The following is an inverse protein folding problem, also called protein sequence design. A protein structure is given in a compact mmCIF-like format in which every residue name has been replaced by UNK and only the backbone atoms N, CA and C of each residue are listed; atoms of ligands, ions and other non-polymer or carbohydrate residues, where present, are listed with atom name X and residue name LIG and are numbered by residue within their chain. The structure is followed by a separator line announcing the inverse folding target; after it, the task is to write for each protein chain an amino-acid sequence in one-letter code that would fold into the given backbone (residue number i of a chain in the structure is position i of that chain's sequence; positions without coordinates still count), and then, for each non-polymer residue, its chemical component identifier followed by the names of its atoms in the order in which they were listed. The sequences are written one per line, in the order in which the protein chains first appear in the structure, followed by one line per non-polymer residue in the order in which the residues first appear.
data_IF_044456548301
#
_entry.id   IF_044456548301
#
_cell.length_a   1.000
_cell.length_b   1.000
_cell.length_c   1.000
_cell.angle_alpha   90.00
_cell.angle_beta   90.00
_cell.angle_gamma   90.00
#
_symmetry.space_group_name_H-M   'P 1'
#
loop_
_entity.id
_entity.type
_entity.pdbx_description
1 polymer ?
#
# COMPACT_ATOMS: atom_id res chain seq x y z
N UNK A 1 13.62 17.47 18.00
CA UNK A 1 13.74 15.96 17.51
C UNK A 1 12.71 15.61 16.58
N UNK A 2 12.90 15.34 15.60
CA UNK A 2 12.21 15.27 14.18
C UNK A 2 11.25 14.10 15.16
N UNK A 3 10.06 14.07 14.84
CA UNK A 3 9.13 13.10 15.26
C UNK A 3 9.19 11.95 14.39
N UNK A 4 9.63 10.48 14.81
CA UNK A 4 9.58 9.58 14.22
C UNK A 4 8.73 9.08 13.80
N UNK A 5 8.60 9.58 12.17
CA UNK A 5 7.41 8.81 11.59
C UNK A 5 7.65 7.48 10.66
N UNK A 6 6.69 6.19 10.87
CA UNK A 6 7.28 5.07 10.12
C UNK A 6 5.57 4.64 9.64
N UNK A 7 5.67 3.86 8.70
CA UNK A 7 4.97 2.79 8.06
C UNK A 7 4.20 1.93 8.96
N UNK A 8 2.66 2.06 9.34
CA UNK A 8 2.16 1.36 10.40
C UNK A 8 1.58 0.00 9.76
N UNK A 9 1.17 0.96 8.58
CA UNK A 9 0.08 -0.50 7.69
C UNK A 9 -0.14 0.15 6.23
N UNK A 10 -0.83 -0.97 5.04
CA UNK A 10 -1.34 0.03 4.20
C UNK A 10 -2.70 -0.86 4.44
N UNK A 11 -3.75 -0.09 4.26
CA UNK A 11 -5.06 -0.19 4.33
C UNK A 11 -5.87 -0.48 1.99
N UNK A 12 -6.68 -1.77 2.70
CA UNK A 12 -7.14 -1.56 0.98
C UNK A 12 -8.81 -1.56 1.37
N UNK A 13 -9.22 -0.88 0.45
CA UNK A 13 -10.15 -0.88 0.58
C UNK A 13 -11.24 -2.14 -0.42
N UNK A 14 -12.25 -2.47 0.88
CA UNK A 14 -12.99 -3.90 0.15
C UNK A 14 -14.42 -3.61 0.11
N UNK A 15 -15.47 -4.22 -0.56
CA UNK A 15 -16.76 -4.51 -0.31
C UNK A 15 -16.94 -5.63 0.59
N UNK A 16 -15.93 -6.45 1.14
CA UNK A 16 -15.91 -7.63 2.17
C UNK A 16 -15.36 -7.35 2.53
N UNK A 17 -14.89 -7.29 3.55
CA UNK A 17 -13.56 -6.67 4.55
C UNK A 17 -13.02 -8.08 5.03
N UNK A 18 -14.09 -9.12 5.29
CA UNK A 18 -13.65 -10.35 6.19
C UNK A 18 -12.96 -11.23 5.11
N UNK A 19 -13.84 -11.38 4.02
CA UNK A 19 -13.14 -12.04 2.83
C UNK A 19 -12.20 -12.09 2.17
N UNK A 20 -11.78 -10.41 2.44
CA UNK A 20 -10.51 -10.17 2.02
C UNK A 20 -9.18 -10.27 2.91
N UNK A 21 -9.61 -10.50 3.89
CA UNK A 21 -8.52 -10.83 5.26
C UNK A 21 -8.78 -12.21 5.43
N UNK A 22 -9.65 -12.61 5.27
CA UNK A 22 -9.47 -14.41 5.00
C UNK A 22 -8.15 -15.05 3.79
N UNK A 23 -8.49 -14.16 2.70
CA UNK A 23 -7.90 -14.40 1.31
C UNK A 23 -6.03 -13.94 1.77
N UNK A 24 -6.00 -12.77 2.38
CA UNK A 24 -4.44 -13.08 3.00
C UNK A 24 -3.98 -13.38 4.25
N UNK A 25 -5.01 -13.96 5.12
CA UNK A 25 -4.39 -14.92 6.22
C UNK A 25 -3.95 -16.43 5.88
N UNK A 26 -4.76 -16.58 4.35
CA UNK A 26 -4.51 -17.95 4.23
C UNK A 26 -3.48 -17.99 3.36
N UNK A 27 -3.32 -16.44 2.46
CA UNK A 27 -2.24 -16.57 1.49
C UNK A 27 -0.67 -16.58 1.99
N UNK A 28 -0.47 -15.58 3.27
CA UNK A 28 0.60 -14.81 3.59
C UNK A 28 1.13 -15.48 4.88
N UNK A 29 0.18 -16.37 5.92
CA UNK A 29 -0.02 -17.64 6.97
C UNK A 29 -0.05 -16.47 8.08
N UNK A 30 -0.34 -14.78 8.18
CA UNK A 30 -0.25 -14.35 9.22
C UNK A 30 -2.10 -14.58 9.79
N UNK A 31 -1.88 -13.45 11.04
CA UNK A 31 -2.88 -13.48 11.75
C UNK A 31 -3.90 -12.42 12.30
N UNK A 32 -5.02 -12.58 12.07
CA UNK A 32 -6.33 -11.35 12.79
C UNK A 32 -5.69 -10.76 13.81
N UNK A 33 -5.52 -9.41 13.88
CA UNK A 33 -4.63 -9.01 14.89
C UNK A 33 -5.65 -7.50 15.73
N UNK A 34 -6.55 -7.23 14.49
CA UNK A 34 -7.49 -6.32 14.97
C UNK A 34 -9.36 -6.86 13.83
N UNK A 35 -10.29 -6.97 14.40
CA UNK A 35 -11.28 -7.78 14.01
C UNK A 35 -12.44 -6.88 14.08
N UNK A 36 -13.10 -5.68 13.58
CA UNK A 36 -14.17 -4.77 13.58
C UNK A 36 -15.19 -5.34 12.30
N UNK A 37 -16.50 -4.60 12.21
CA UNK A 37 -17.54 -4.68 11.43
C UNK A 37 -16.91 -4.02 9.94
N UNK A 38 -16.25 -2.71 10.16
CA UNK A 38 -15.82 -1.95 9.23
C UNK A 38 -13.99 -1.87 8.61
N UNK A 39 -13.66 -2.67 9.61
CA UNK A 39 -12.44 -2.64 9.56
C UNK A 39 -11.08 -3.82 9.98
N UNK A 40 -10.76 -4.39 9.37
CA UNK A 40 -10.24 -5.88 10.06
C UNK A 40 -8.21 -5.72 9.71
N UNK A 41 -7.20 -6.14 10.48
CA UNK A 41 -5.97 -5.84 10.70
C UNK A 41 -5.73 -7.13 10.88
N UNK A 42 -4.59 -7.72 9.47
CA UNK A 42 -3.52 -9.23 9.47
C UNK A 42 -1.81 -8.57 9.68
N UNK A 43 -1.54 -9.28 10.83
CA UNK A 43 -0.21 -9.26 10.76
C UNK A 43 0.38 -10.13 10.00
N UNK A 44 1.76 -9.98 9.29
CA UNK A 44 2.04 -10.80 8.62
C UNK A 44 3.21 -11.83 9.70
N UNK A 45 3.89 -12.71 9.08
CA UNK A 45 4.52 -13.24 10.37
C UNK A 45 6.28 -12.63 10.36
N UNK A 46 6.03 -11.74 9.66
CA UNK A 46 7.11 -10.68 9.28
C UNK A 46 7.45 -9.48 9.88
N UNK A 47 6.05 -9.15 10.50
CA UNK A 47 5.67 -8.44 11.48
C UNK A 47 4.93 -7.13 10.87
N UNK A 48 4.86 -6.82 9.13
CA UNK A 48 4.13 -6.35 8.64
C UNK A 48 2.83 -5.86 8.76
N UNK A 49 1.81 -5.11 8.49
CA UNK A 49 0.51 -5.13 8.40
C UNK A 49 -0.18 -4.59 7.36
N UNK A 50 -1.52 -5.57 7.04
CA UNK A 50 -2.28 -4.84 6.15
C UNK A 50 -3.53 -4.76 6.75
N UNK A 51 -4.07 -3.75 6.46
CA UNK A 51 -5.65 -3.46 6.78
C UNK A 51 -6.64 -3.42 5.44
N UNK A 52 -8.15 -3.71 5.65
CA UNK A 52 -9.52 -4.05 5.15
C UNK A 52 -9.99 -2.81 5.63
N UNK A 53 -10.46 -1.66 4.86
CA UNK A 53 -11.22 -1.18 5.12
C UNK A 53 -12.74 -1.39 4.39
N UNK A 54 -13.87 -1.16 5.25
CA UNK A 54 -15.02 -1.41 4.06
C UNK A 54 -15.79 -0.13 3.53
N UNK A 55 -15.20 -0.39 2.11
CA UNK A 55 -15.91 0.39 1.13
C UNK A 55 -16.88 0.10 0.15
N UNK A 56 -18.37 0.33 0.92
CA UNK A 56 -19.24 -0.54 0.00
C UNK A 56 -19.11 -0.28 -1.63
N UNK A 57 -19.08 0.80 -1.99
CA UNK A 57 -19.20 1.39 -2.96
C UNK A 57 -17.58 1.28 -3.99
N UNK A 58 -16.31 0.15 -3.39
CA UNK A 58 -15.45 0.17 -4.33
C UNK A 58 -15.40 -0.37 -5.12
N UNK A 59 -14.50 0.75 -5.80
CA UNK A 59 -14.65 -0.01 -7.68
C UNK A 59 -13.28 -0.44 -7.59
N UNK A 60 -12.97 -1.46 -8.16
CA UNK A 60 -11.54 -2.48 -8.88
C UNK A 60 -10.94 -1.62 -9.96
N UNK A 61 -9.49 -1.36 -9.70
CA UNK A 61 -8.81 -1.10 -10.79
C UNK A 61 -8.79 -2.19 -12.21
N UNK A 62 -8.68 -1.50 -13.40
CA UNK A 62 -8.89 -2.28 -14.51
C UNK A 62 -6.79 -2.31 -14.62
N UNK A 63 -6.53 -3.54 -14.44
CA UNK A 63 -5.06 -3.49 -14.80
C UNK A 63 -4.78 -4.06 -15.89
N UNK A 64 -3.69 -3.71 -17.29
CA UNK A 64 -3.02 -2.87 -16.81
C UNK A 64 -3.79 -1.35 -17.56
N UNK A 65 -4.61 -1.04 -17.66
CA UNK A 65 -5.84 -0.51 -18.17
C UNK A 65 -5.76 1.23 -17.37
N UNK A 66 -5.85 2.53 -18.25
CA UNK A 66 -5.70 3.46 -17.45
C UNK A 66 -7.31 3.87 -17.63
N UNK A 67 -7.92 3.98 -17.54
CA UNK A 67 -9.48 4.27 -17.57
C UNK A 67 -9.65 4.02 -16.00
N UNK A 68 -9.55 2.99 -15.32
CA UNK A 68 -9.34 2.94 -14.17
C UNK A 68 -8.18 2.08 -13.35
N UNK A 69 -6.95 3.52 -13.30
CA UNK A 69 -5.80 2.84 -12.95
C UNK A 69 -5.42 2.51 -11.55
N UNK A 70 -4.69 1.41 -11.29
CA UNK A 70 -4.14 1.36 -10.17
C UNK A 70 -3.71 2.24 -9.38
N UNK A 71 -3.56 2.39 -8.00
CA UNK A 71 -3.29 3.31 -7.32
C UNK A 71 -1.64 3.11 -6.83
N UNK A 72 -2.09 1.97 -5.87
CA UNK A 72 -0.73 0.55 -5.27
C UNK A 72 -1.08 -0.23 -5.58
N UNK A 73 -0.07 -0.88 -5.29
CA UNK A 73 0.01 -2.28 -5.39
C UNK A 73 1.16 -2.96 -4.08
N UNK A 74 0.94 -4.36 -3.82
CA UNK A 74 1.41 -5.05 -2.88
C UNK A 74 3.03 -5.81 -3.44
N UNK A 75 4.21 -5.64 -3.21
CA UNK A 75 5.22 -6.46 -3.29
C UNK A 75 5.61 -7.35 -2.27
N UNK A 76 5.03 -8.76 -2.36
CA UNK A 76 5.02 -9.57 -1.39
C UNK A 76 6.64 -10.62 -1.88
N UNK A 77 7.67 -10.54 -0.96
CA UNK A 77 8.69 -11.52 -1.48
C UNK A 77 8.59 -13.28 -1.10
N UNK A 78 8.62 -14.17 -1.89
CA UNK A 78 7.91 -15.19 -1.53
C UNK A 78 9.07 -16.24 -2.26
N UNK A 79 9.32 -17.55 -1.92
CA UNK A 79 10.47 -18.37 -2.31
C UNK A 79 9.65 -19.68 -3.14
N UNK A 80 9.57 -19.62 -4.36
CA UNK A 80 9.08 -19.86 -5.52
C UNK A 80 7.59 -19.50 -5.86
N UNK A 81 7.68 -18.41 -6.17
CA UNK A 81 6.32 -17.34 -6.72
C UNK A 81 5.54 -18.21 -7.57
N UNK A 82 6.10 -19.27 -8.42
CA UNK A 82 5.23 -19.88 -9.15
C UNK A 82 4.16 -20.02 -8.36
N UNK A 83 4.48 -21.52 -7.48
CA UNK A 83 3.54 -21.94 -6.60
C UNK A 83 2.98 -21.71 -5.47
N UNK A 84 3.84 -19.97 -5.21
CA UNK A 84 2.68 -19.05 -4.41
C UNK A 84 1.65 -18.49 -5.15
N UNK A 85 1.88 -18.16 -6.16
CA UNK A 85 0.41 -17.86 -7.74
C UNK A 85 -0.21 -18.63 -7.37
N UNK A 86 -0.13 -19.81 -7.69
CA UNK A 86 -1.45 -21.26 -7.83
C UNK A 86 -1.64 -20.95 -6.71
N UNK A 87 -1.31 -20.92 -5.49
CA UNK A 87 -2.43 -20.97 -4.10
C UNK A 87 -2.91 -20.01 -4.65
N UNK A 88 -2.07 -18.95 -4.85
CA UNK A 88 -3.25 -17.54 -4.39
C UNK A 88 -4.37 -17.74 -5.51
N UNK A 89 -4.08 -18.40 -6.68
CA UNK A 89 -5.45 -18.59 -7.57
C UNK A 89 -6.48 -19.64 -6.82
N UNK A 90 -6.08 -20.58 -6.29
CA UNK A 90 -6.71 -21.81 -5.49
C UNK A 90 -7.58 -20.53 -4.42
N UNK A 91 -7.12 -19.81 -3.70
CA UNK A 91 -7.74 -18.83 -3.00
C UNK A 91 -8.52 -17.81 -3.44
N UNK A 92 -8.35 -17.57 -4.65
CA UNK A 92 -9.17 -16.50 -5.43
C UNK A 92 -8.46 -15.47 -6.19
N UNK A 93 -7.46 -15.46 -6.23
CA UNK A 93 -7.08 -14.24 -6.78
C UNK A 93 -7.06 -14.62 -8.20
N UNK A 94 -6.78 -13.79 -9.08
CA UNK A 94 -6.61 -13.98 -10.64
C UNK A 94 -5.86 -13.56 -11.21
N UNK A 95 -4.98 -14.21 -12.04
CA UNK A 95 -3.63 -13.87 -12.92
C UNK A 95 -3.60 -12.94 -13.39
N UNK A 96 -3.02 -12.00 -13.50
CA UNK A 96 -2.84 -11.22 -14.44
C UNK A 96 -1.41 -10.62 -15.78
N UNK A 97 -0.09 -10.98 -15.46
CA UNK A 97 0.31 -10.67 -15.58
C UNK A 97 2.19 -11.82 -15.11
N UNK A 98 2.78 -12.65 -15.84
CA UNK A 98 4.21 -12.99 -15.86
C UNK A 98 5.50 -12.19 -15.94
N UNK A 99 6.04 -11.61 -15.11
CA UNK A 99 7.26 -11.22 -14.99
C UNK A 99 8.50 -12.51 -15.54
N UNK A 100 9.70 -12.29 -14.96
CA UNK A 100 11.28 -12.89 -15.16
C UNK A 100 10.95 -13.56 -13.84
N UNK A 101 11.00 -13.21 -13.04
CA UNK A 101 11.03 -13.33 -11.00
C UNK A 101 9.76 -12.73 -10.28
N UNK A 102 8.90 -12.38 -10.93
CA UNK A 102 7.79 -12.35 -10.31
C UNK A 102 5.95 -12.62 -10.87
N UNK A 103 4.99 -12.79 -10.32
CA UNK A 103 3.85 -12.78 -10.70
C UNK A 103 2.80 -11.89 -10.49
N UNK A 104 2.30 -10.97 -11.47
CA UNK A 104 1.22 -10.02 -10.72
C UNK A 104 -0.09 -10.85 -10.60
N UNK A 105 -0.74 -10.45 -9.85
CA UNK A 105 -2.13 -11.34 -9.59
C UNK A 105 -2.77 -9.39 -9.27
N UNK A 106 -4.24 -9.96 -9.15
CA UNK A 106 -5.60 -9.30 -8.53
C UNK A 106 -5.90 -10.27 -7.48
N UNK A 107 -6.22 -9.64 -6.61
CA UNK A 107 -7.16 -10.15 -5.14
C UNK A 107 -8.60 -10.70 -5.15
N UNK A 108 -8.67 -10.89 -4.37
CA UNK A 108 -10.73 -11.31 -4.62
C UNK A 108 -11.72 -9.66 -4.54
N UNK A 109 -10.62 -8.46 -4.34
CA UNK A 109 -11.75 -7.21 -4.24
C UNK A 109 -11.15 -6.27 -5.67
N UNK A 110 -10.24 -6.32 -6.15
CA UNK A 110 -9.15 -6.84 -7.45
C UNK A 110 -8.13 -5.63 -7.49
N UNK A 111 -7.48 -5.69 -6.20
CA UNK A 111 -6.21 -4.95 -5.93
C UNK A 111 -5.02 -5.61 -6.72
N UNK A 112 -4.22 -5.10 -7.66
CA UNK A 112 -3.05 -5.65 -7.88
C UNK A 112 -1.81 -6.05 -6.92
N UNK A 113 -1.61 -7.44 -7.01
CA UNK A 113 0.02 -7.32 -6.15
C UNK A 113 0.78 -8.49 -6.90
N UNK A 114 2.21 -8.07 -6.82
CA UNK A 114 3.08 -8.72 -7.26
C UNK A 114 4.05 -10.02 -5.80
N UNK A 115 3.52 -11.14 -6.51
CA UNK A 115 4.66 -12.64 -5.63
C UNK A 115 6.06 -12.16 -6.61
N UNK A 116 6.80 -11.80 -5.89
CA UNK A 116 8.51 -11.98 -6.17
C UNK A 116 9.13 -12.53 -5.56
N UNK A 117 9.53 -13.36 -6.48
CA UNK A 117 11.00 -14.12 -6.16
C UNK A 117 11.83 -14.11 -5.12
N UNK A 118 12.44 -14.40 -4.09
CA UNK A 118 13.24 -13.97 -2.94
C UNK A 118 13.81 -15.66 -2.62
N UNK A 119 14.88 -15.87 -2.81
CA UNK A 119 15.58 -17.08 -2.32
C UNK A 119 15.69 -17.07 -0.45
N UNK A 120 15.42 -18.05 -0.32
CA UNK A 120 16.14 -17.85 1.71
C UNK A 120 14.81 -17.24 2.10
N UNK A 121 13.68 -16.55 1.45
CA UNK A 121 12.51 -15.93 2.61
C UNK A 121 11.85 -16.91 3.77
N UNK A 122 11.99 -18.00 2.94
CA UNK A 122 11.47 -18.87 3.66
C UNK A 122 10.11 -19.70 3.57
N UNK A 123 9.09 -20.13 4.27
CA UNK A 123 7.19 -20.35 3.79
C UNK A 123 6.41 -19.09 3.95
N UNK A 124 6.83 -18.36 5.15
CA UNK A 124 6.29 -16.95 5.14
C UNK A 124 6.75 -15.99 3.80
N UNK A 125 5.32 -15.78 3.87
CA UNK A 125 5.72 -14.50 2.79
C UNK A 125 5.93 -13.13 4.00
N UNK A 126 6.90 -12.25 3.08
CA UNK A 126 7.38 -10.99 3.41
C UNK A 126 6.81 -9.55 2.58
N UNK A 127 5.93 -8.70 3.19
CA UNK A 127 5.43 -7.39 2.66
C UNK A 127 6.99 -6.41 2.21
N UNK A 128 7.00 -6.71 1.47
CA UNK A 128 8.84 -6.09 0.75
C UNK A 128 8.46 -4.56 0.68
N UNK A 129 7.58 -4.06 -0.03
CA UNK A 129 7.05 -3.00 -0.55
C UNK A 129 5.86 -2.44 -1.09
N UNK A 130 4.77 -1.23 -0.54
CA UNK A 130 3.94 -1.04 -0.92
C UNK A 130 4.52 -0.01 -2.34
N UNK A 131 4.09 -0.16 -3.43
CA UNK A 131 4.75 0.21 -4.56
C UNK A 131 3.33 1.39 -5.54
N UNK A 132 3.42 2.80 -5.59
CA UNK A 132 2.62 3.56 -5.40
C UNK A 132 2.97 4.01 -7.31
N UNK A 133 1.82 4.25 -7.80
CA UNK A 133 1.80 4.93 -9.48
C UNK A 133 1.84 6.16 -8.85
N UNK A 134 2.74 7.23 -9.58
CA UNK A 134 3.19 8.45 -10.06
C UNK A 134 3.27 8.84 -11.54
N UNK A 135 3.03 10.09 -11.68
CA UNK A 135 3.43 10.94 -12.81
C UNK A 135 5.16 10.99 -12.75
N UNK A 136 5.48 11.55 -11.28
CA UNK A 136 6.84 12.00 -11.03
C UNK A 136 7.30 10.90 -10.08
N UNK A 137 8.30 10.18 -9.96
CA UNK A 137 8.61 8.66 -8.97
C UNK A 137 9.81 9.39 -8.22
N UNK A 138 10.54 10.39 -8.61
CA UNK A 138 11.54 10.79 -8.30
C UNK A 138 11.23 12.14 -6.91
N UNK A 139 9.98 12.84 -7.59
CA UNK A 139 9.51 14.03 -6.82
C UNK A 139 8.97 13.26 -5.31
N UNK A 140 8.23 12.01 -5.69
CA UNK A 140 7.04 11.56 -4.97
C UNK A 140 7.98 10.54 -3.56
N UNK A 141 9.06 9.75 -4.20
CA UNK A 141 10.17 8.81 -3.55
C UNK A 141 10.75 9.84 -2.62
N UNK A 142 11.20 11.27 -2.84
CA UNK A 142 11.96 12.40 -1.90
C UNK A 142 10.95 12.49 -1.09
N UNK A 143 9.72 13.01 -1.23
CA UNK A 143 8.31 13.41 -0.42
C UNK A 143 8.76 12.11 0.80
N UNK A 144 8.08 11.13 0.55
CA UNK A 144 8.17 9.73 1.66
C UNK A 144 9.75 10.02 2.26
N UNK A 145 10.71 9.59 1.37
CA UNK A 145 11.75 9.56 1.89
C UNK A 145 12.23 10.86 3.35
N UNK A 146 11.80 11.91 2.66
CA UNK A 146 11.90 13.42 4.03
C UNK A 146 10.41 12.76 4.73
N UNK A 147 9.63 12.42 4.46
CA UNK A 147 8.58 12.41 5.56
C UNK A 147 8.56 11.20 6.73
N UNK A 148 9.29 10.07 6.47
CA UNK A 148 9.41 8.86 7.01
C UNK A 148 11.16 8.61 7.54
N UNK A 149 12.01 9.97 7.06
CA UNK A 149 13.32 10.25 7.41
C UNK A 149 14.09 8.60 7.12
N UNK A 150 14.01 8.51 5.72
CA UNK A 150 14.17 7.84 5.56
C UNK A 150 15.31 8.07 4.45
N UNK A 151 16.28 6.90 3.26
CA UNK A 151 16.72 7.16 2.29
C UNK A 151 16.51 6.44 1.13
N UNK A 152 16.69 7.60 -0.14
CA UNK A 152 15.82 6.97 -1.56
C UNK A 152 17.26 6.21 -1.96
N UNK A 153 17.05 4.61 -1.71
CA UNK A 153 17.35 3.92 -2.12
C UNK A 153 18.13 3.53 -3.88
N UNK A 154 17.46 3.99 -4.25
CA UNK A 154 17.57 4.07 -5.57
C UNK A 154 16.07 4.99 -6.19
N UNK A 155 16.83 5.63 -6.98
CA UNK A 155 16.30 7.00 -7.92
C UNK A 155 16.28 6.99 -9.63
N UNK A 156 15.64 6.09 -10.46
CA UNK A 156 15.70 6.14 -11.84
C UNK A 156 14.36 7.26 -12.52
N UNK A 157 14.71 6.30 -13.89
CA UNK A 157 13.98 7.44 -15.25
C UNK A 157 12.14 6.44 -14.75
N UNK A 158 12.33 5.34 -14.15
CA UNK A 158 11.00 4.08 -14.74
C UNK A 158 10.11 4.12 -12.77
N UNK A 159 11.41 4.83 -11.93
CA UNK A 159 10.86 5.02 -10.54
C UNK A 159 11.60 4.99 -9.27
N UNK A 160 11.41 4.91 -8.51
CA UNK A 160 12.24 5.36 -7.09
C UNK A 160 11.87 4.11 -5.77
N UNK A 161 13.12 3.71 -4.77
CA UNK A 161 12.88 3.03 -3.85
C UNK A 161 13.11 3.66 -2.52
N UNK A 162 12.18 4.09 -2.17
CA UNK A 162 12.47 4.31 0.28
C UNK A 162 12.53 2.98 0.37
N UNK A 163 13.80 3.33 1.04
CA UNK A 163 14.19 1.72 2.04
C UNK A 163 14.80 2.53 2.97
N UNK A 164 14.70 1.19 4.44
CA UNK A 164 15.49 1.23 5.72
C UNK A 164 14.11 0.99 6.64
N UNK A 165 12.79 1.28 6.61
CA UNK A 165 11.75 0.87 7.26
C UNK A 165 11.50 -0.52 7.33
N UNK A 166 10.59 -0.54 8.21
CA UNK A 166 10.29 -2.47 8.11
C UNK A 166 9.33 -2.49 6.78
N UNK A 167 9.10 -1.81 6.28
CA UNK A 167 8.29 -1.59 5.30
C UNK A 167 8.47 -0.84 4.07
N UNK A 168 9.13 -1.27 2.94
CA UNK A 168 9.48 0.15 1.85
C UNK A 168 8.51 0.82 0.54
N UNK A 169 8.48 1.92 0.90
CA UNK A 169 7.91 2.81 -0.94
C UNK A 169 8.47 2.80 -1.50
N UNK A 170 7.79 1.90 -2.82
CA UNK A 170 8.37 1.87 -4.04
C UNK A 170 7.11 2.89 -5.21
N UNK A 171 7.96 4.14 -6.01
CA UNK A 171 7.17 4.41 -6.55
C UNK A 171 7.23 4.06 -8.24
N UNK A 172 6.37 3.82 -8.71
CA UNK A 172 6.14 3.20 -10.03
C UNK A 172 5.82 4.66 -11.39
N UNK A 173 6.81 5.01 -12.36
CA UNK A 173 6.51 6.02 -12.94
C UNK A 173 5.21 5.83 -13.85
N UNK A 174 3.70 6.21 -13.79
CA UNK A 174 2.89 5.86 -14.91
C UNK A 174 2.97 7.05 -16.08
N UNK A 175 2.96 7.18 -17.23
CA UNK A 175 2.96 7.94 -17.75
C UNK A 175 1.27 8.14 -18.13
N UNK A 176 0.82 8.99 -18.27
CA UNK A 176 -0.71 9.54 -18.39
C UNK A 176 -1.68 9.33 -17.15
N UNK A 177 -0.62 9.41 -15.94
CA UNK A 177 -1.13 9.27 -14.53
C UNK A 177 -2.57 9.95 -14.32
N UNK A 178 -3.35 9.33 -13.71
CA UNK A 178 -4.41 9.96 -13.10
C UNK A 178 -5.11 9.89 -11.42
N UNK A 179 -4.68 11.08 -10.72
CA UNK A 179 -4.96 10.88 -9.63
C UNK A 179 -6.44 10.34 -8.98
N UNK A 180 -6.23 9.41 -7.53
CA UNK A 180 -8.06 9.30 -6.91
C UNK A 180 -8.14 10.91 -6.44
N UNK A 181 -9.23 10.95 -6.36
CA UNK A 181 -10.01 12.27 -5.84
C UNK A 181 -10.99 11.64 -5.01
N UNK A 182 -10.45 10.96 -4.31
CA UNK A 182 -11.35 10.99 -2.24
C UNK A 182 -11.41 12.54 -1.76
N UNK A 183 -12.67 12.49 -1.29
CA UNK A 183 -13.73 11.37 -1.25
C UNK A 183 -14.95 11.11 -2.21
N UNK A 184 -14.42 11.98 -3.69
CA UNK A 184 -15.37 11.89 -5.13
C UNK A 184 -14.95 10.47 -5.64
N UNK A 185 -16.51 9.57 -5.66
CA UNK A 185 -16.94 8.54 -6.10
C UNK A 185 -16.77 8.04 -7.84
N UNK A 186 -16.08 9.24 -8.27
CA UNK A 186 -15.47 9.19 -9.49
C UNK A 186 -14.42 8.45 -9.59
N UNK A 187 -13.44 8.59 -8.63
CA UNK A 187 -12.34 8.30 -8.74
C UNK A 187 -11.92 7.93 -7.38
N UNK A 188 -12.55 6.92 -6.46
CA UNK A 188 -12.36 6.46 -5.19
C UNK A 188 -10.59 5.99 -5.05
N UNK A 189 -10.32 6.15 -3.58
CA UNK A 189 -9.33 5.58 -3.34
C UNK A 189 -9.32 4.17 -3.28
N UNK A 190 -8.08 3.32 -3.38
CA UNK A 190 -8.09 1.63 -3.50
C UNK A 190 -7.66 1.52 -2.12
N UNK A 191 -6.38 1.84 -1.49
CA UNK A 191 -5.75 1.65 -1.03
C UNK A 191 -5.41 3.61 0.05
N UNK A 192 -4.55 3.23 1.23
CA UNK A 192 -4.26 4.61 2.15
C UNK A 192 -2.94 4.19 2.63
N UNK A 193 -2.26 4.71 2.91
CA UNK A 193 -0.94 4.51 4.17
C UNK A 193 -1.44 5.40 5.45
N UNK A 194 -1.52 4.18 6.44
CA UNK A 194 -1.19 4.62 7.99
C UNK A 194 0.07 4.99 7.94
N UNK A 195 0.69 6.16 8.63
CA UNK A 195 1.86 6.37 8.90
C UNK A 195 1.91 7.32 10.47
N UNK A 196 2.40 5.94 11.12
CA UNK A 196 2.72 6.35 12.66
C UNK A 196 3.44 7.60 12.92
N UNK A 197 2.97 8.67 13.67
CA UNK A 197 3.55 9.73 14.48
C UNK A 197 3.76 9.79 15.54
N UNK A 198 5.54 10.45 16.55
CA UNK A 198 4.89 10.39 17.91
C UNK A 198 3.73 11.49 18.32
N UNK A 199 3.72 12.64 17.52
CA UNK A 199 2.92 13.89 17.59
C UNK A 199 2.35 14.18 16.65
N UNK A 200 1.04 14.52 16.24
CA UNK A 200 0.00 14.90 15.21
C UNK A 200 0.41 16.24 15.00
N UNK A 201 0.52 17.32 15.85
CA UNK A 201 0.78 18.64 15.15
C UNK A 201 2.17 18.50 14.40
N UNK A 202 2.95 17.70 15.11
CA UNK A 202 4.28 17.88 14.42
C UNK A 202 4.16 17.22 12.95
N UNK A 203 3.88 16.26 12.96
CA UNK A 203 3.57 15.31 11.83
C UNK A 203 2.77 16.16 10.78
N UNK A 204 1.75 16.68 11.16
CA UNK A 204 1.09 17.43 10.06
C UNK A 204 2.07 18.86 9.98
N UNK A 205 2.56 19.33 10.30
CA UNK A 205 3.23 20.22 9.91
C UNK A 205 4.78 20.19 9.03
N UNK A 206 5.42 18.59 9.24
CA UNK A 206 6.10 18.20 8.36
C UNK A 206 5.33 17.82 7.44
N UNK A 207 4.68 17.19 7.16
CA UNK A 207 3.82 16.80 5.81
C UNK A 207 3.27 18.00 4.80
N UNK A 208 3.01 18.88 5.36
CA UNK A 208 2.74 19.72 4.69
C UNK A 208 3.50 20.73 4.31
N UNK A 209 4.91 20.86 4.96
CA UNK A 209 6.05 21.31 4.51
C UNK A 209 6.36 20.81 3.61
N UNK A 210 6.46 19.33 3.30
CA UNK A 210 6.84 18.87 2.09
C UNK A 210 5.73 19.00 0.94
N UNK A 211 4.72 19.21 0.98
CA UNK A 211 4.08 19.77 0.03
C UNK A 211 2.42 18.75 0.11
N UNK A 212 2.77 17.98 1.09
CA UNK A 212 0.93 17.17 1.11
C UNK A 212 -0.02 18.36 1.03
N UNK A 213 -1.37 17.87 0.97
CA UNK A 213 -2.44 18.36 1.34
C UNK A 213 -3.33 17.59 2.36
N UNK A 214 -3.77 19.07 3.45
CA UNK A 214 -4.46 18.20 4.51
C UNK A 214 -6.07 17.73 3.74
N UNK A 215 -6.73 17.00 4.07
CA UNK A 215 -8.17 16.57 3.89
C UNK A 215 -9.14 16.84 5.04
N UNK A 216 -10.19 16.93 4.63
CA UNK A 216 -11.57 16.51 5.33
C UNK A 216 -11.27 15.44 5.85
N UNK A 217 -11.54 14.91 7.33
CA UNK A 217 -11.78 14.05 8.34
C UNK A 217 -10.50 13.67 9.31
N UNK A 218 -10.26 13.00 9.79
CA UNK A 218 -10.01 12.32 11.49
C UNK A 218 -10.48 13.07 12.29
N UNK A 219 -9.74 12.73 13.77
CA UNK A 219 -9.58 13.18 14.59
C UNK A 219 -8.96 13.18 15.86
N UNK A 220 -9.01 12.69 16.84
CA UNK A 220 -7.80 12.95 17.73
C UNK A 220 -6.57 12.19 17.57
N UNK A 221 -7.02 11.19 17.38
CA UNK A 221 -6.04 9.95 16.86
C UNK A 221 -5.67 9.46 15.28
N UNK A 222 -5.74 10.45 14.24
CA UNK A 222 -5.23 10.47 13.35
C UNK A 222 -5.89 11.88 12.16
N UNK A 223 -5.40 12.29 11.62
CA UNK A 223 -5.30 13.20 10.35
C UNK A 223 -5.53 12.45 8.91
N UNK A 224 -6.24 12.90 7.92
CA UNK A 224 -6.01 12.51 6.54
C UNK A 224 -5.47 13.62 6.08
N UNK A 225 -4.55 13.23 4.57
CA UNK A 225 -3.75 14.23 4.05
C UNK A 225 -3.52 13.31 2.29
N UNK A 226 -3.86 14.07 1.58
CA UNK A 226 -2.94 13.50 0.11
C UNK A 226 -2.00 13.88 0.23
N UNK A 227 -1.12 13.10 -0.33
CA UNK A 227 0.66 13.00 -0.88
C UNK A 227 0.67 14.30 -2.56
N UNK A 228 2.06 14.71 -2.61
CA UNK A 228 1.67 15.05 -3.77
C UNK A 228 1.50 14.91 -5.11
N UNK A 229 1.26 13.50 -5.29
CA UNK A 229 0.91 12.73 -6.38
C UNK A 229 -0.96 12.54 -6.16
N UNK A 230 -1.43 12.90 -4.90
CA UNK A 230 -2.74 12.96 -4.69
C UNK A 230 -3.20 11.75 -3.94
N UNK A 231 -2.29 10.99 -3.29
CA UNK A 231 -2.86 9.69 -2.98
C UNK A 231 -3.49 9.94 -1.46
N UNK A 232 -4.42 9.39 -1.09
CA UNK A 232 -4.50 9.50 0.42
C UNK A 232 -3.56 8.99 1.63
N UNK A 233 -3.05 9.33 2.71
CA UNK A 233 -2.57 8.76 3.74
C UNK A 233 -3.20 9.59 4.87
N UNK A 234 -2.82 8.77 6.36
CA UNK A 234 -3.04 9.22 7.48
C UNK A 234 -1.97 9.52 8.35
N UNK A 235 -1.99 10.58 8.57
CA UNK A 235 -1.01 10.32 10.03
C UNK A 235 -1.53 9.76 11.35
N UNK A 236 -1.23 8.82 12.28
CA UNK A 236 -1.86 8.40 13.25
C UNK A 236 -0.85 8.66 14.85
N UNK A 237 -1.55 8.52 15.93
CA UNK A 237 -0.83 8.05 17.16
C UNK A 237 -0.91 6.56 17.11
N UNK A 238 -0.32 6.25 18.26
CA UNK A 238 -0.67 4.69 18.80
C UNK A 238 -1.27 4.71 19.96
#
# INVERSE_FOLDING_TARGET
MTAAARIELVALDAPDVRSLASFYTELTGGDVVQDAPDWITVRLVSGQQIAFQLAPDHVPPEWPGQERPQQFHLDLLVDGHEAAAARAVELGATRLADGASWVTLADPAGHPFDLVQRDGVGPAMELYAVTIDAPDASALGHFYADLLDLEVGYDGPEGALVAGGPTSVMIQKIDGYQAPQWPDPARPQQAHLDIQVDDLDAGEERALALGATRLDGGGSTFRVFADPAGHPFCLTIG
#
